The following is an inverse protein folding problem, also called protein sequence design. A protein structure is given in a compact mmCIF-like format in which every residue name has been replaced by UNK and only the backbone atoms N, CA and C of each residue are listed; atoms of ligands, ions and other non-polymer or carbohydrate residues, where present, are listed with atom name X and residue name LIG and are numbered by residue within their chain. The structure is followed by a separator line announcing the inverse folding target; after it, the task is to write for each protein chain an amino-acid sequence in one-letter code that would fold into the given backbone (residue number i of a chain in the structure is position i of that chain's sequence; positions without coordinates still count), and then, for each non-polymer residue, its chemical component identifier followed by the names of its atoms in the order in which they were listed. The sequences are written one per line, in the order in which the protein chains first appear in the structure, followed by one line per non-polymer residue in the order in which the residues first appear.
data_IF_661187224331
#
_entry.id   IF_661187224331
#
_cell.length_a   1.000
_cell.length_b   1.000
_cell.length_c   1.000
_cell.angle_alpha   90.00
_cell.angle_beta   90.00
_cell.angle_gamma   90.00
#
_symmetry.space_group_name_H-M   'P 1'
#
loop_
_entity.id
_entity.type
_entity.pdbx_description
1 polymer ?
#
# COMPACT_ATOMS: atom_id res chain seq x y z
N UNK A 1 3.65 -9.79 8.27
CA UNK A 1 4.28 -11.23 7.12
C UNK A 1 4.39 -10.58 5.89
N UNK A 2 3.24 -10.23 5.39
CA UNK A 2 3.15 -9.70 3.61
C UNK A 2 4.30 -8.61 3.66
N UNK A 3 4.53 -7.83 4.27
CA UNK A 3 5.54 -6.15 4.11
C UNK A 3 6.41 -6.98 4.04
N UNK A 4 7.24 -7.69 4.91
CA UNK A 4 8.88 -8.00 4.62
C UNK A 4 9.11 -8.81 3.30
N UNK A 5 7.98 -9.50 2.81
CA UNK A 5 7.68 -10.18 2.08
C UNK A 5 8.14 -9.76 0.73
N UNK A 6 6.95 -8.77 0.63
CA UNK A 6 6.67 -8.06 -0.81
C UNK A 6 7.73 -7.23 -1.36
N UNK A 7 8.63 -6.60 -0.26
CA UNK A 7 10.14 -5.80 -0.65
C UNK A 7 10.82 -6.63 -1.24
N UNK A 8 11.25 -7.85 -1.19
CA UNK A 8 12.80 -8.17 -1.86
C UNK A 8 11.64 -8.95 -2.76
N UNK A 9 10.79 -9.58 -3.09
CA UNK A 9 10.11 -9.85 -4.49
C UNK A 9 10.24 -9.10 -4.94
N UNK A 10 9.60 -7.37 -4.89
CA UNK A 10 9.38 -6.34 -5.64
C UNK A 10 10.83 -6.13 -6.44
N UNK A 11 12.00 -6.11 -5.63
CA UNK A 11 13.33 -6.38 -6.26
C UNK A 11 13.51 -7.51 -6.92
N UNK A 12 13.04 -8.46 -7.38
CA UNK A 12 13.56 -9.88 -7.74
C UNK A 12 12.76 -9.79 -8.86
N UNK A 13 11.30 -8.78 -8.74
CA UNK A 13 10.78 -8.66 -10.16
C UNK A 13 11.37 -7.93 -11.18
N UNK A 14 11.90 -6.61 -10.72
CA UNK A 14 12.71 -5.47 -10.76
C UNK A 14 14.11 -5.90 -11.50
N UNK A 15 14.71 -7.27 -11.43
CA UNK A 15 15.85 -7.30 -11.84
C UNK A 15 15.46 -8.22 -12.86
N UNK A 16 14.65 -9.25 -12.74
CA UNK A 16 13.91 -9.74 -14.47
C UNK A 16 12.93 -8.78 -15.24
N UNK A 17 12.27 -7.66 -14.71
CA UNK A 17 12.11 -6.92 -15.82
C UNK A 17 12.71 -5.68 -15.80
N UNK A 18 13.99 -5.24 -16.24
CA UNK A 18 15.09 -4.78 -16.88
C UNK A 18 14.37 -4.18 -17.35
N UNK A 19 13.69 -3.40 -18.23
CA UNK A 19 12.49 -2.65 -18.94
C UNK A 19 12.31 -1.48 -18.41
N UNK A 20 12.96 -0.20 -18.53
CA UNK A 20 12.57 1.13 -18.13
C UNK A 20 10.92 1.35 -18.52
N UNK A 21 10.34 1.15 -17.96
CA UNK A 21 8.89 1.83 -17.74
C UNK A 21 8.61 2.92 -18.34
N UNK A 22 7.99 3.50 -19.33
CA UNK A 22 7.33 4.75 -19.54
C UNK A 22 6.58 4.98 -18.81
N UNK A 23 6.99 6.55 -18.16
CA UNK A 23 5.89 7.31 -17.22
C UNK A 23 4.72 7.13 -17.38
N UNK A 24 3.68 6.84 -18.63
CA UNK A 24 2.45 6.27 -18.60
C UNK A 24 2.39 5.14 -17.89
N UNK A 25 2.76 3.84 -18.02
CA UNK A 25 3.19 3.11 -17.38
C UNK A 25 3.05 3.00 -15.96
N UNK A 26 3.98 3.88 -15.09
CA UNK A 26 4.38 3.92 -13.96
C UNK A 26 2.83 4.19 -13.55
N UNK A 27 2.34 5.70 -13.97
CA UNK A 27 0.86 5.87 -14.02
C UNK A 27 -0.18 5.12 -13.33
N UNK A 28 -0.67 4.24 -14.68
CA UNK A 28 -1.39 3.32 -14.44
C UNK A 28 -1.43 2.44 -13.72
N UNK A 29 0.08 1.98 -13.26
CA UNK A 29 0.54 0.88 -12.22
C UNK A 29 0.11 1.52 -10.88
N UNK A 30 0.25 3.04 -10.93
CA UNK A 30 -0.08 3.24 -9.67
C UNK A 30 -1.47 3.44 -9.60
N UNK A 31 -2.01 4.37 -10.34
CA UNK A 31 -3.67 4.08 -10.30
C UNK A 31 -4.58 3.04 -9.84
N UNK A 32 -3.77 1.82 -10.93
CA UNK A 32 -4.22 0.84 -10.68
C UNK A 32 -3.90 -0.08 -9.07
N UNK A 33 -3.08 0.36 -8.61
CA UNK A 33 -2.65 -0.11 -6.45
C UNK A 33 -3.19 0.45 -6.29
N UNK A 34 -3.46 2.41 -6.25
CA UNK A 34 -4.10 2.93 -5.47
C UNK A 34 -5.62 2.69 -5.40
N UNK A 35 -6.47 2.23 -7.03
CA UNK A 35 -7.65 1.95 -6.49
C UNK A 35 -8.09 0.81 -6.06
N UNK A 36 -6.86 -0.60 -5.45
CA UNK A 36 -6.84 -2.12 -5.03
C UNK A 36 -6.61 -1.61 -3.41
N UNK A 37 -5.51 -0.08 -2.68
CA UNK A 37 -5.47 0.28 -1.73
C UNK A 37 -6.54 0.72 -0.86
N UNK A 38 -7.71 1.64 -1.96
CA UNK A 38 -9.21 1.45 -1.39
C UNK A 38 -9.52 0.94 -0.93
N UNK A 39 -9.96 -0.15 -1.71
CA UNK A 39 -10.74 -1.27 -1.41
C UNK A 39 -10.00 -1.89 -0.05
N UNK A 40 -8.92 -2.11 0.62
CA UNK A 40 -8.63 -2.16 1.82
C UNK A 40 -8.86 -1.23 2.72
N UNK A 41 -8.51 -0.14 2.11
CA UNK A 41 -8.99 0.78 3.42
C UNK A 41 -10.25 1.24 3.16
N UNK A 42 -11.73 0.57 2.68
CA UNK A 42 -13.36 0.91 3.11
C UNK A 42 -13.28 -0.78 3.57
N UNK A 43 -12.85 -1.62 3.64
CA UNK A 43 -12.88 -3.28 4.17
C UNK A 43 -12.71 -3.05 5.55
N UNK A 44 -10.82 -2.04 5.67
CA UNK A 44 -10.99 -1.71 6.96
C UNK A 44 -11.98 -0.81 7.63
N UNK A 45 -12.78 0.24 7.35
CA UNK A 45 -13.53 1.28 7.49
C UNK A 45 -14.36 0.16 8.39
N UNK A 46 -15.26 -1.04 7.39
CA UNK A 46 -16.37 -1.70 7.48
C UNK A 46 -16.19 -2.47 9.08
N UNK A 47 -14.95 -3.26 9.51
CA UNK A 47 -14.77 -3.28 10.73
C UNK A 47 -15.77 -2.83 11.60
N UNK A 48 -16.61 -3.75 11.88
CA UNK A 48 -16.32 -5.67 12.07
C UNK A 48 -16.72 -6.70 11.34
N UNK A 49 -17.80 -6.10 10.64
CA UNK A 49 -18.30 -7.03 9.25
C UNK A 49 -17.64 -6.36 7.87
N UNK A 50 -16.85 -6.83 7.64
CA UNK A 50 -16.43 -6.79 6.08
C UNK A 50 -16.98 -7.51 5.27
N UNK A 51 -17.47 -6.92 4.28
CA UNK A 51 -18.11 -7.68 3.20
C UNK A 51 -17.85 -8.79 3.11
N UNK A 52 -18.11 -10.23 2.83
CA UNK A 52 -18.08 -11.61 2.68
C UNK A 52 -17.09 -12.23 4.36
N UNK A 53 -17.57 -11.37 4.90
CA UNK A 53 -17.37 -12.18 6.63
C UNK A 53 -17.75 -13.57 6.92
N UNK A 54 -16.55 -14.05 7.62
CA UNK A 54 -16.78 -15.31 8.03
C UNK A 54 -16.37 -16.70 6.97
N UNK A 55 -16.40 -15.94 5.27
CA UNK A 55 -15.89 -16.83 3.79
C UNK A 55 -14.45 -16.95 4.07
N UNK A 56 -14.23 -18.23 3.85
CA UNK A 56 -12.56 -17.93 3.26
C UNK A 56 -12.32 -17.40 1.93
N UNK A 57 -13.25 -17.46 1.40
CA UNK A 57 -13.06 -16.71 0.28
C UNK A 57 -12.44 -15.45 0.10
N UNK A 58 -13.38 -14.29 1.05
CA UNK A 58 -13.57 -13.14 1.45
C UNK A 58 -11.61 -12.68 2.11
N UNK A 59 -11.53 -13.49 3.55
CA UNK A 59 -10.55 -13.49 3.38
C UNK A 59 -9.00 -13.61 2.73
N UNK A 60 -9.29 -14.99 1.60
CA UNK A 60 -8.31 -14.79 0.67
C UNK A 60 -8.03 -13.56 -0.18
N UNK A 61 -9.44 -12.89 -0.50
CA UNK A 61 -9.16 -11.81 -1.23
C UNK A 61 -8.39 -10.63 -0.67
N UNK A 62 -9.11 -10.33 0.49
CA UNK A 62 -8.64 -9.13 1.52
C UNK A 62 -7.21 -9.03 1.06
N UNK A 63 -6.35 -10.26 2.02
CA UNK A 63 -4.59 -10.42 1.80
C UNK A 63 -4.41 -10.47 0.44
N UNK A 64 -4.90 -11.03 -0.78
CA UNK A 64 -4.51 -11.45 -1.93
C UNK A 64 -4.14 -9.54 -2.39
N UNK A 65 -5.44 -8.73 -2.14
CA UNK A 65 -5.34 -7.30 -2.64
C UNK A 65 -4.24 -6.61 -1.49
N UNK A 66 -4.34 -6.57 -0.80
CA UNK A 66 -3.24 -6.26 0.52
C UNK A 66 -2.00 -6.43 -0.40
N UNK A 67 -1.57 -7.82 -0.39
CA UNK A 67 -0.33 -8.30 -1.27
C UNK A 67 -0.19 -7.74 -2.15
N UNK A 68 -0.69 -7.97 -3.14
CA UNK A 68 -0.62 -6.83 -4.35
C UNK A 68 0.22 -5.65 -4.83
N UNK A 69 -0.95 -4.55 -3.32
CA UNK A 69 -1.05 -2.97 -3.33
C UNK A 69 0.65 -2.80 -2.94
N UNK A 70 0.93 -3.98 -2.03
CA UNK A 70 2.13 -3.53 -1.35
C UNK A 70 3.25 -3.64 -2.50
N UNK A 71 3.40 -4.81 -3.18
CA UNK A 71 4.66 -5.64 -3.99
C UNK A 71 4.52 -4.35 -5.54
N UNK A 72 2.87 -3.75 -5.76
CA UNK A 72 3.23 -3.35 -6.80
C UNK A 72 3.82 -1.46 -6.49
N UNK A 73 3.71 -0.86 -5.27
CA UNK A 73 3.83 0.04 -4.55
C UNK A 73 5.39 0.24 -4.59
N UNK A 74 5.73 -1.34 -3.80
CA UNK A 74 7.25 -1.12 -3.79
C UNK A 74 8.10 -1.17 -4.81
N UNK A 75 7.58 -1.84 -6.17
CA UNK A 75 8.37 -1.65 -7.12
C UNK A 75 7.95 -0.51 -8.20
N UNK A 76 7.30 0.02 -8.15
CA UNK A 76 6.99 1.79 -8.40
C UNK A 76 8.01 2.70 -7.57
N UNK A 77 8.33 2.09 -6.80
CA UNK A 77 9.08 2.78 -5.54
C UNK A 77 10.98 2.72 -6.09
N UNK A 78 10.97 1.32 -6.29
CA UNK A 78 11.96 0.97 -6.99
C UNK A 78 12.80 1.69 -8.48
N UNK A 79 11.38 1.59 -9.53
CA UNK A 79 11.61 2.36 -10.80
C UNK A 79 12.02 3.42 -10.64
N UNK A 80 10.90 4.59 -9.87
CA UNK A 80 11.39 5.77 -9.89
C UNK A 80 12.44 6.38 -9.16
N UNK A 81 12.85 5.40 -7.74
CA UNK A 81 14.30 5.46 -7.49
C UNK A 81 15.73 5.17 -8.24
N UNK A 82 15.55 4.41 -9.35
CA UNK A 82 16.34 3.78 -10.38
C UNK A 82 16.15 5.18 -11.30
N UNK A 83 15.36 5.49 -11.82
CA UNK A 83 15.15 6.84 -12.85
C UNK A 83 15.77 7.65 -12.27
N UNK A 84 15.45 8.24 -10.79
CA UNK A 84 16.00 9.37 -10.40
C UNK A 84 17.55 9.62 -10.33
N UNK A 85 18.04 7.87 -9.63
CA UNK A 85 19.64 7.85 -9.50
C UNK A 85 20.61 8.18 -11.43
N UNK A 86 19.68 7.72 -12.23
CA UNK A 86 20.12 8.15 -13.69
C UNK A 86 20.24 8.93 -14.54
N UNK A 87 19.17 9.48 -14.35
CA UNK A 87 18.71 11.59 -14.95
C UNK A 87 19.43 12.01 -14.01
N UNK A 88 19.10 12.38 -12.50
CA UNK A 88 20.30 13.56 -11.51
C UNK A 88 21.89 13.24 -11.35
N UNK A 89 22.44 12.42 -11.82
CA UNK A 89 23.84 11.97 -11.51
C UNK A 89 24.63 12.22 -9.83
N UNK A 90 23.87 12.65 -9.32
CA UNK A 90 24.47 13.62 -8.07
C UNK A 90 23.30 13.01 -6.97
N UNK A 91 23.72 13.24 -5.77
CA UNK A 91 23.34 13.15 -4.03
C UNK A 91 22.29 13.66 -4.31
N UNK A 92 21.80 15.04 -4.70
CA UNK A 92 20.67 15.78 -4.42
C UNK A 92 19.66 15.43 -4.84
N UNK A 93 19.43 14.31 -6.00
CA UNK A 93 17.93 13.63 -6.43
C UNK A 93 17.64 12.56 -6.06
N UNK A 94 18.00 11.96 -4.97
CA UNK A 94 18.02 10.79 -4.11
C UNK A 94 17.66 11.60 -2.50
N UNK A 95 17.99 12.61 -2.45
CA UNK A 95 18.15 13.73 -1.24
C UNK A 95 16.25 13.88 -1.39
N UNK A 96 15.78 14.67 -2.29
CA UNK A 96 14.71 15.17 -3.03
C UNK A 96 13.43 13.83 -2.78
N UNK A 97 14.04 12.99 -3.46
CA UNK A 97 13.16 11.44 -3.22
C UNK A 97 12.75 11.34 -1.77
N UNK A 98 13.62 11.15 -0.86
CA UNK A 98 14.14 10.88 0.54
C UNK A 98 12.83 11.78 1.44
N UNK A 99 13.13 12.94 1.17
CA UNK A 99 12.10 13.65 1.54
C UNK A 99 11.27 14.00 1.29
N UNK A 100 10.39 13.86 -0.58
CA UNK A 100 9.11 13.81 -0.90
C UNK A 100 8.46 12.53 -0.43
N UNK A 101 9.26 11.32 -0.19
CA UNK A 101 9.02 9.90 0.92
C UNK A 101 8.05 10.29 2.19
N UNK A 102 9.66 11.27 3.20
CA UNK A 102 8.97 11.00 4.10
C UNK A 102 7.93 12.26 4.60
N UNK A 103 7.32 13.38 3.69
CA UNK A 103 6.22 14.31 3.51
C UNK A 103 5.22 13.38 3.28
N UNK A 104 4.91 12.43 2.52
CA UNK A 104 4.08 11.19 2.14
C UNK A 104 3.84 10.70 3.66
N UNK A 105 4.78 10.34 4.17
CA UNK A 105 4.57 9.58 5.57
C UNK A 105 3.94 10.28 6.53
N UNK A 106 4.29 11.55 6.93
CA UNK A 106 3.73 12.55 6.93
C UNK A 106 2.01 13.03 6.87
N UNK A 107 1.93 13.30 5.61
CA UNK A 107 0.31 13.28 5.20
C UNK A 107 -0.57 12.09 5.22
N UNK A 108 -0.06 10.86 5.35
CA UNK A 108 -0.74 9.71 5.66
C UNK A 108 -0.92 9.27 6.95
N UNK A 109 0.15 10.02 8.19
CA UNK A 109 -0.17 9.76 9.64
C UNK A 109 -1.01 10.89 9.89
N UNK A 110 -0.65 11.92 9.74
CA UNK A 110 -1.89 12.89 10.56
C UNK A 110 -3.40 12.52 10.18
N UNK A 111 -4.18 11.92 8.84
CA UNK A 111 -5.48 11.78 8.87
C UNK A 111 -5.75 10.61 9.37
N UNK A 112 -4.86 9.53 9.04
CA UNK A 112 -4.86 8.43 10.11
C UNK A 112 -5.13 8.35 11.51
N UNK A 113 -4.35 9.12 12.55
CA UNK A 113 -4.64 9.83 13.62
C UNK A 113 -5.45 10.77 14.18
N UNK A 114 -5.88 11.46 13.49
CA UNK A 114 -7.19 11.71 13.35
C UNK A 114 -8.34 10.66 12.90
N UNK A 115 -8.44 10.26 12.46
CA UNK A 115 -9.68 9.09 12.44
C UNK A 115 -9.31 8.13 13.08
N UNK A 116 -8.55 7.37 14.07
CA UNK A 116 -8.51 7.03 14.90
C UNK A 116 -8.78 7.21 16.42
N UNK A 117 -7.58 8.59 16.89
CA UNK A 117 -8.16 8.80 18.46
C UNK A 117 -8.87 9.80 18.26
N UNK A 118 -9.69 10.89 17.32
CA UNK A 118 -10.36 12.07 17.54
C UNK A 118 -11.67 11.45 16.67
N UNK A 119 -11.72 11.30 16.00
CA UNK A 119 -13.18 10.36 15.53
C UNK A 119 -13.38 9.22 15.75
N UNK A 120 -12.65 8.49 16.08
CA UNK A 120 -12.68 6.83 17.00
C UNK A 120 -13.39 5.91 15.94
N UNK A 121 -13.31 6.54 14.17
CA UNK A 121 -13.92 5.36 13.68
C UNK A 121 -13.31 3.91 13.55
N UNK A 122 -12.18 3.73 14.14
CA UNK A 122 -11.67 2.02 14.35
C UNK A 122 -12.05 1.52 15.15
N UNK A 123 -13.22 0.80 15.80
CA UNK A 123 -13.78 0.14 16.67
C UNK A 123 -11.95 -0.93 17.06
N UNK A 124 -11.55 -1.53 18.17
CA UNK A 124 -10.88 -2.77 18.35
C UNK A 124 -12.49 -3.74 18.40
N UNK A 125 -11.59 -4.95 17.89
CA UNK A 125 -12.87 -6.18 18.12
C UNK A 125 -12.54 -6.97 19.42
N UNK A 126 -13.23 -7.32 20.13
CA UNK A 126 -13.22 -7.76 21.35
C UNK A 126 -13.52 -9.28 20.96
N UNK A 127 -12.55 -10.27 21.42
CA UNK A 127 -12.39 -11.36 21.44
C UNK A 127 -13.67 -12.05 21.76
N UNK A 128 -14.70 -12.04 22.93
CA UNK A 128 -15.66 -12.07 23.38
C UNK A 128 -17.13 -11.77 23.47
N UNK A 129 -16.69 -11.00 21.93
CA UNK A 129 -18.21 -10.35 22.09
C UNK A 129 -18.48 -11.08 20.05
N UNK A 130 -19.93 -11.36 19.79
CA UNK A 130 -20.42 -11.74 18.69
C UNK A 130 -20.47 -10.38 17.74
N UNK A 131 -19.97 -9.91 16.85
CA UNK A 131 -20.35 -9.55 15.60
C UNK A 131 -20.92 -9.91 14.49
N UNK A 132 -21.77 -9.27 13.57
CA UNK A 132 -22.69 -9.42 12.53
C UNK A 132 -23.29 -10.68 13.07
N UNK A 133 -24.21 -10.32 13.67
CA UNK A 133 -25.76 -11.16 13.70
C UNK A 133 -26.79 -10.70 12.87
N UNK A 134 -26.35 -11.87 12.14
CA UNK A 134 -28.10 -11.98 11.05
C UNK A 134 -28.79 -12.44 11.70
#
# INVERSE_FOLDING_TARGET
IILPISNPLSVLIGLFIRSILKYISIFILFTFATCVSLYVIIVAFLSPCPPFHDTTGGAILVISCYFLTYLVFYYIRLVIGNRVRQEYQNHSGLFWLGAASQMGSLLGAIPMYLLINIYNKFKSRNACQVYCID
#
